data_IF_753444110730
#
_entry.id   IF_753444110730
#
_cell.length_a   1.000
_cell.length_b   1.000
_cell.length_c   1.000
_cell.angle_alpha   90.00
_cell.angle_beta   90.00
_cell.angle_gamma   90.00
#
_symmetry.space_group_name_H-M   'P 1'
#
loop_
_entity.id
_entity.type
_entity.pdbx_description
1 polymer ?
#
# COMPACT_ATOMS: atom_id res chain seq x y z
N UNK A 1 11.29 7.14 -7.82
CA UNK A 1 10.34 6.94 -7.64
C UNK A 1 9.90 7.20 -6.14
N UNK A 2 8.79 7.91 -5.50
CA UNK A 2 8.62 7.92 -4.38
C UNK A 2 6.91 7.29 -4.02
N UNK A 3 7.05 6.53 -3.15
CA UNK A 3 5.61 5.92 -2.95
C UNK A 3 5.35 6.29 -1.12
N UNK A 4 4.10 7.43 -1.27
CA UNK A 4 3.33 7.51 0.14
C UNK A 4 1.99 6.89 0.72
N UNK A 5 2.20 5.96 1.58
CA UNK A 5 1.07 5.20 1.84
C UNK A 5 0.34 5.48 3.68
N UNK A 6 -0.76 5.31 2.57
CA UNK A 6 -1.50 5.72 4.25
C UNK A 6 -2.57 5.04 4.39
N UNK A 7 -3.68 4.77 5.59
CA UNK A 7 -4.87 4.30 5.26
C UNK A 7 -6.14 5.10 6.03
N UNK A 8 -7.02 4.66 5.57
CA UNK A 8 -8.19 5.70 6.63
C UNK A 8 -9.60 4.64 6.56
N UNK A 9 -10.95 4.99 7.93
CA UNK A 9 -11.71 4.27 8.61
C UNK A 9 -11.01 3.20 9.47
N UNK A 10 -11.91 1.85 9.79
CA UNK A 10 -11.85 1.57 11.05
C UNK A 10 -11.63 0.18 10.69
N UNK A 11 -10.59 -0.47 10.96
CA UNK A 11 -10.53 -2.12 10.20
C UNK A 11 -10.92 -2.79 11.54
N UNK A 12 -11.57 -2.09 12.51
CA UNK A 12 -12.34 -2.91 13.19
C UNK A 12 -13.67 -3.21 12.66
N UNK A 13 -13.89 -4.98 12.54
CA UNK A 13 -15.34 -5.81 12.30
C UNK A 13 -16.59 -5.74 12.78
N UNK A 14 -16.80 -5.09 13.95
CA UNK A 14 -17.85 -4.71 14.75
C UNK A 14 -18.66 -4.05 14.29
N UNK A 15 -18.03 -3.55 13.15
CA UNK A 15 -19.72 -2.27 13.12
C UNK A 15 -19.90 -2.53 11.02
N UNK A 16 -21.36 -2.86 10.95
CA UNK A 16 -21.58 -2.90 9.43
C UNK A 16 -21.47 -1.73 8.78
N UNK A 17 -21.02 -2.38 7.19
CA UNK A 17 -21.10 -1.40 6.15
C UNK A 17 -20.16 -0.55 6.60
N UNK A 18 -19.09 -1.04 6.81
CA UNK A 18 -17.69 0.39 7.42
C UNK A 18 -16.70 -0.35 6.41
N UNK A 19 -16.32 0.59 5.00
CA UNK A 19 -15.02 0.07 3.95
C UNK A 19 -13.71 0.97 4.92
N UNK A 20 -12.66 -0.22 4.89
CA UNK A 20 -11.62 0.51 5.33
C UNK A 20 -10.84 0.28 4.32
N UNK A 21 -9.42 1.61 3.78
CA UNK A 21 -8.70 1.56 2.56
C UNK A 21 -7.35 1.79 2.86
N UNK A 22 -6.73 1.13 2.05
CA UNK A 22 -5.34 1.83 2.17
C UNK A 22 -4.58 2.40 0.64
N UNK A 23 -4.05 3.30 1.07
CA UNK A 23 -4.16 4.02 -0.21
C UNK A 23 -2.66 4.58 -0.43
N UNK A 24 -2.30 4.26 -1.77
CA UNK A 24 -0.73 4.73 -2.17
C UNK A 24 -0.88 6.04 -3.18
N UNK A 25 -0.10 7.26 -2.95
CA UNK A 25 0.71 8.35 -3.76
C UNK A 25 1.56 7.37 -4.11
N UNK A 26 1.63 7.29 -5.71
CA UNK A 26 3.13 6.58 -6.39
C UNK A 26 3.14 8.08 -7.43
N UNK A 27 4.05 8.99 -7.06
CA UNK A 27 4.73 9.91 -7.89
C UNK A 27 6.49 10.09 -8.92
N UNK A 28 6.44 10.71 -9.17
CA UNK A 28 7.35 10.63 -10.17
C UNK A 28 8.47 11.43 -9.18
N UNK A 29 10.32 11.67 -9.24
CA UNK A 29 10.82 12.10 -8.78
C UNK A 29 10.70 13.61 -8.60
N UNK A 30 10.34 14.00 -9.79
CA UNK A 30 10.41 15.30 -10.36
C UNK A 30 9.55 16.25 -10.07
N UNK A 31 7.92 15.21 -9.60
CA UNK A 31 7.51 16.53 -8.90
C UNK A 31 6.67 16.77 -7.16
N UNK A 32 8.27 15.97 -7.01
CA UNK A 32 8.27 15.78 -5.03
C UNK A 32 8.26 16.97 -5.09
N UNK A 33 9.08 18.56 -5.07
CA UNK A 33 9.58 19.60 -4.88
C UNK A 33 8.20 20.32 -5.10
N UNK A 34 7.88 20.10 -5.95
CA UNK A 34 6.46 20.96 -6.59
C UNK A 34 5.25 20.53 -5.62
N UNK A 35 5.54 19.42 -4.96
CA UNK A 35 3.95 18.92 -4.21
C UNK A 35 4.35 19.25 -2.46
N UNK A 36 5.59 19.14 -2.40
CA UNK A 36 6.32 20.03 -1.32
C UNK A 36 5.81 21.76 -1.06
N UNK A 37 6.21 22.23 -2.23
CA UNK A 37 6.45 23.61 -2.18
C UNK A 37 4.65 24.07 -2.38
N UNK A 38 3.83 23.33 -3.03
CA UNK A 38 2.37 23.29 -3.11
C UNK A 38 1.57 23.35 -1.67
N UNK A 39 2.43 21.81 -0.31
CA UNK A 39 1.33 21.66 0.56
C UNK A 39 1.65 23.30 1.50
N UNK A 40 3.54 23.56 1.31
CA UNK A 40 3.98 24.60 1.96
C UNK A 40 2.85 25.91 1.52
N UNK A 41 2.50 26.38 0.82
CA UNK A 41 2.20 27.06 0.19
C UNK A 41 0.29 27.29 0.39
N UNK A 42 -0.34 26.16 0.75
CA UNK A 42 -1.58 26.37 1.26
C UNK A 42 -1.64 25.86 2.40
N UNK A 43 -1.12 25.35 3.44
CA UNK A 43 -0.60 25.61 4.71
C UNK A 43 -0.54 26.93 5.26
N UNK A 44 0.09 27.59 4.39
CA UNK A 44 0.42 29.38 4.69
C UNK A 44 -1.07 30.12 4.58
N UNK A 45 -1.98 29.72 3.29
CA UNK A 45 -2.59 30.60 2.53
C UNK A 45 -3.91 30.19 3.78
N UNK A 46 -4.07 29.26 4.45
CA UNK A 46 -5.19 28.63 5.15
C UNK A 46 -4.92 28.88 7.03
N UNK A 47 -3.62 29.22 6.90
CA UNK A 47 -3.04 29.48 8.19
C UNK A 47 -3.17 28.27 9.15
N UNK A 48 -3.21 27.36 8.59
CA UNK A 48 -2.81 25.94 9.43
C UNK A 48 -1.22 25.59 10.09
N UNK A 49 -1.09 25.87 11.33
CA UNK A 49 -0.03 25.94 12.05
C UNK A 49 0.71 24.60 12.08
N UNK A 50 -0.51 23.52 12.25
CA UNK A 50 0.12 22.00 12.39
C UNK A 50 0.09 21.48 11.01
N UNK A 51 0.68 20.11 11.12
CA UNK A 51 0.01 19.02 10.12
C UNK A 51 -0.98 19.19 9.51
N UNK A 52 -1.17 19.36 7.86
CA UNK A 52 -2.54 19.25 7.07
C UNK A 52 -2.63 17.90 7.28
N UNK A 53 -4.22 17.58 7.72
CA UNK A 53 -4.96 16.47 8.14
C UNK A 53 -5.87 16.49 7.14
N UNK A 54 -6.04 15.65 6.47
CA UNK A 54 -7.42 15.48 5.32
C UNK A 54 -8.75 15.07 6.43
N UNK A 55 -8.88 14.72 7.35
CA UNK A 55 -10.00 14.95 8.04
C UNK A 55 -10.65 16.25 8.49
N UNK A 56 -9.94 17.34 8.43
CA UNK A 56 -9.52 18.84 9.14
C UNK A 56 -9.72 19.40 7.89
N UNK A 57 -9.56 19.28 6.70
CA UNK A 57 -10.07 19.79 5.40
C UNK A 57 -11.38 20.02 5.06
N UNK A 58 -11.70 21.12 5.22
CA UNK A 58 -13.36 21.51 4.29
C UNK A 58 -13.36 21.09 2.55
N UNK A 59 -14.08 21.18 2.51
CA UNK A 59 -14.60 20.68 0.70
C UNK A 59 -13.78 21.15 -0.08
N UNK A 60 -14.04 22.89 -0.46
CA UNK A 60 -13.14 23.72 -1.31
C UNK A 60 -11.72 23.30 -0.64
N UNK A 61 -10.62 23.24 0.35
CA UNK A 61 -9.84 23.08 0.21
C UNK A 61 -9.42 21.66 0.17
N UNK A 62 -10.16 20.54 0.08
CA UNK A 62 -10.19 19.34 -0.58
C UNK A 62 -9.70 19.40 -1.99
N UNK A 63 -11.23 19.99 -2.60
CA UNK A 63 -11.06 19.99 -4.03
C UNK A 63 -9.79 20.69 -4.69
N UNK A 64 -8.93 21.35 -4.04
CA UNK A 64 -8.24 22.67 -4.58
C UNK A 64 -7.06 21.26 -4.80
N UNK A 65 -6.87 20.57 -2.92
CA UNK A 65 -5.65 19.39 -3.52
C UNK A 65 -5.73 18.58 -4.65
N UNK A 66 -7.10 17.78 -5.02
CA UNK A 66 -7.47 16.93 -5.89
C UNK A 66 -7.08 17.74 -7.37
N UNK A 67 -7.62 19.46 -7.52
CA UNK A 67 -7.41 19.91 -8.84
C UNK A 67 -5.80 19.84 -9.13
N UNK A 68 -4.94 20.19 -7.72
CA UNK A 68 -3.48 20.18 -7.61
C UNK A 68 -2.79 18.84 -8.68
N UNK A 69 -2.99 17.35 -7.87
CA UNK A 69 -3.03 16.10 -8.24
C UNK A 69 -3.33 16.21 -9.62
N UNK A 70 -4.67 16.23 -10.14
CA UNK A 70 -5.05 16.09 -11.76
C UNK A 70 -4.54 17.18 -12.99
N UNK A 71 -3.95 18.05 -12.28
CA UNK A 71 -3.48 19.23 -13.34
C UNK A 71 -2.06 18.67 -13.39
N UNK A 72 -1.17 17.49 -13.05
CA UNK A 72 -0.17 17.17 -12.76
C UNK A 72 0.07 15.62 -12.66
N UNK A 73 -1.51 15.30 -13.43
CA UNK A 73 -1.85 13.94 -13.65
C UNK A 73 -0.63 13.12 -14.00
N UNK A 74 0.24 13.60 -14.96
CA UNK A 74 0.91 12.91 -15.68
C UNK A 74 2.48 12.28 -14.80
N UNK A 75 2.38 12.95 -13.53
CA UNK A 75 3.56 12.87 -12.51
C UNK A 75 2.53 11.86 -11.40
N UNK A 76 1.60 11.59 -11.26
CA UNK A 76 1.13 10.89 -10.02
C UNK A 76 -0.12 9.52 -10.45
N UNK A 77 0.06 9.06 -10.06
CA UNK A 77 -0.95 8.22 -9.75
C UNK A 77 -1.27 7.41 -8.83
N UNK A 78 -2.37 6.97 -8.25
CA UNK A 78 -2.61 6.46 -7.10
C UNK A 78 -3.62 4.97 -7.27
N UNK A 79 -2.36 4.12 -5.88
CA UNK A 79 -3.19 2.81 -5.93
C UNK A 79 -4.39 2.82 -4.86
N UNK A 80 -5.59 2.18 -5.00
CA UNK A 80 -6.27 1.89 -3.84
C UNK A 80 -6.64 0.32 -3.44
N UNK A 81 -7.18 0.21 -2.32
CA UNK A 81 -7.05 -1.22 -1.96
C UNK A 81 -8.35 -1.22 -0.96
N UNK A 82 -9.27 -1.55 -1.15
CA UNK A 82 -10.21 -1.46 0.33
C UNK A 82 -10.54 -3.18 0.74
N UNK A 83 -11.12 -2.76 1.90
CA UNK A 83 -11.81 -4.18 2.73
C UNK A 83 -13.57 -3.46 3.84
N UNK A 84 -13.86 -4.31 2.74
CA UNK A 84 -15.27 -4.21 3.43
C UNK A 84 -15.82 -4.90 4.40
N UNK A 85 -15.99 -4.42 5.64
CA UNK A 85 -16.43 -5.03 6.93
C UNK A 85 -17.38 -6.45 6.75
N UNK A 86 -18.89 -5.93 6.03
CA UNK A 86 -19.42 -6.53 5.52
C UNK A 86 -19.30 -8.26 4.67
N UNK A 87 -18.32 -8.24 4.27
CA UNK A 87 -17.17 -9.48 3.63
C UNK A 87 -16.49 -9.79 4.16
N UNK A 88 -16.39 -9.29 5.29
CA UNK A 88 -15.22 -9.97 6.61
C UNK A 88 -15.65 -10.01 7.97
N UNK A 89 -16.34 -10.93 8.56
CA UNK A 89 -16.56 -10.96 9.72
C UNK A 89 -15.43 -11.39 11.19
N UNK A 90 -15.75 -11.08 11.53
CA UNK A 90 -14.30 -11.80 12.97
C UNK A 90 -14.58 -13.57 13.18
N UNK A 91 -15.52 -13.73 12.70
CA UNK A 91 -15.63 -15.66 12.67
C UNK A 91 -14.58 -15.71 11.61
N UNK A 92 -14.62 -15.25 10.51
CA UNK A 92 -13.79 -15.11 9.15
C UNK A 92 -12.57 -14.93 9.06
N UNK A 93 -12.24 -14.00 9.84
CA UNK A 93 -10.31 -13.61 9.88
C UNK A 93 -10.24 -14.48 11.42
N UNK A 94 -10.75 -14.81 11.76
CA UNK A 94 -10.66 -15.95 13.27
C UNK A 94 -10.07 -17.29 12.19
N UNK A 95 -10.80 -18.10 11.82
CA UNK A 95 -10.72 -19.06 11.05
C UNK A 95 -9.39 -18.91 9.48
N UNK A 96 -9.23 -17.71 9.20
CA UNK A 96 -8.45 -17.40 8.04
C UNK A 96 -7.01 -17.23 9.03
N UNK A 97 -7.29 -16.58 10.39
CA UNK A 97 -5.69 -16.86 11.35
C UNK A 97 -5.26 -18.51 11.49
N UNK A 98 -6.33 -18.95 12.19
CA UNK A 98 -5.76 -20.71 12.42
C UNK A 98 -5.42 -21.32 11.26
N UNK A 99 -6.14 -20.98 9.72
CA UNK A 99 -5.54 -21.72 8.31
C UNK A 99 -4.51 -21.03 8.03
N UNK A 100 -3.87 -19.67 7.99
CA UNK A 100 -2.57 -19.26 8.11
C UNK A 100 -1.35 -19.88 8.63
N UNK A 101 -2.11 -20.23 9.95
CA UNK A 101 -0.78 -20.73 11.22
C UNK A 101 -0.76 -22.25 10.71
N UNK A 102 -1.75 -23.14 10.41
CA UNK A 102 -1.55 -24.67 9.78
C UNK A 102 -0.76 -24.62 8.72
N UNK A 103 -0.94 -23.75 7.48
CA UNK A 103 -0.58 -23.74 6.58
C UNK A 103 1.09 -23.09 7.17
N UNK A 104 1.21 -22.55 7.55
CA UNK A 104 2.67 -22.68 8.05
C UNK A 104 3.52 -23.17 8.71
N UNK A 105 2.65 -24.25 9.88
CA UNK A 105 2.97 -25.17 10.09
C UNK A 105 3.25 -26.40 9.44
N UNK A 106 2.55 -26.38 8.21
CA UNK A 106 2.50 -27.49 7.44
C UNK A 106 4.49 -27.45 6.11
N UNK A 107 4.37 -25.65 6.16
CA UNK A 107 5.69 -25.56 5.45
C UNK A 107 7.02 -25.55 5.87
N UNK A 108 6.59 -25.15 7.36
CA UNK A 108 8.19 -25.52 8.38
C UNK A 108 8.46 -27.00 8.36
N UNK A 109 7.29 -28.25 8.52
CA UNK A 109 8.13 -29.40 8.74
C UNK A 109 7.85 -29.87 6.82
N UNK A 110 7.78 -29.17 5.85
CA UNK A 110 8.11 -29.17 4.54
C UNK A 110 9.46 -29.05 4.66
N UNK A 111 9.99 -27.87 5.27
CA UNK A 111 11.33 -26.99 5.28
C UNK A 111 12.37 -27.68 5.62
N UNK A 112 11.67 -28.64 6.77
CA UNK A 112 12.73 -29.57 7.93
C UNK A 112 12.63 -30.72 7.21
N UNK A 113 11.52 -31.29 6.38
CA UNK A 113 11.85 -32.71 5.46
C UNK A 113 12.62 -33.04 4.08
N UNK A 114 12.79 -31.62 3.60
CA UNK A 114 13.80 -31.38 2.79
C UNK A 114 15.38 -31.18 3.23
N UNK A 115 15.72 -31.65 4.61
CA UNK A 115 16.85 -31.07 5.34
C UNK A 115 17.31 -29.93 5.82
N UNK A 116 16.35 -28.64 5.87
CA UNK A 116 16.43 -27.40 6.17
C UNK A 116 16.66 -27.36 7.54
N UNK A 117 17.42 -26.64 8.31
CA UNK A 117 17.75 -26.53 9.76
C UNK A 117 18.48 -25.74 10.41
N UNK A 118 18.04 -24.22 9.23
CA UNK A 118 18.26 -22.93 9.67
C UNK A 118 17.96 -22.53 11.03
N UNK A 119 18.65 -22.10 12.00
CA UNK A 119 18.35 -21.62 13.77
C UNK A 119 16.99 -20.77 13.00
N UNK A 120 17.26 -19.51 11.92
CA UNK A 120 16.83 -18.11 12.13
C UNK A 120 15.74 -18.79 11.08
N UNK A 121 15.20 -19.32 10.30
CA UNK A 121 14.22 -19.85 9.37
C UNK A 121 13.68 -20.68 10.49
N UNK A 122 13.65 -21.33 11.03
CA UNK A 122 12.73 -22.36 11.98
C UNK A 122 11.76 -20.89 13.34
N UNK A 123 12.74 -19.91 13.40
CA UNK A 123 12.63 -18.86 14.63
C UNK A 123 11.28 -17.84 13.87
N UNK A 124 12.08 -17.67 12.99
CA UNK A 124 10.80 -17.23 11.91
C UNK A 124 9.23 -17.93 11.60
N UNK A 125 9.37 -19.14 11.24
CA UNK A 125 8.03 -19.97 11.15
C UNK A 125 7.68 -20.03 12.66
N UNK A 126 8.39 -20.34 13.29
CA UNK A 126 7.81 -19.85 14.68
C UNK A 126 6.95 -18.51 15.43
N UNK A 127 7.96 -17.63 15.46
CA UNK A 127 7.08 -16.21 15.66
C UNK A 127 5.91 -15.79 14.54
N UNK A 128 5.83 -16.07 13.40
CA UNK A 128 4.86 -15.97 12.32
C UNK A 128 3.73 -16.59 12.48
N UNK A 129 3.74 -18.10 12.92
CA UNK A 129 2.52 -18.75 13.20
C UNK A 129 2.12 -18.83 14.91
N UNK A 130 2.85 -18.22 15.76
CA UNK A 130 2.11 -17.60 17.10
C UNK A 130 1.35 -16.22 16.27
N UNK A 131 2.37 -15.76 15.73
CA UNK A 131 1.02 -14.27 15.27
C UNK A 131 -0.09 -14.45 14.92
N UNK A 132 -0.39 -15.92 13.76
CA UNK A 132 -1.42 -15.99 13.22
C UNK A 132 -2.23 -16.87 14.14
N UNK A 133 -1.82 -17.81 15.09
CA UNK A 133 -3.05 -18.35 16.13
C UNK A 133 -3.54 -16.92 17.15
N UNK A 134 -2.49 -16.33 17.60
CA UNK A 134 -3.10 -15.51 19.14
C UNK A 134 -3.27 -14.39 18.73
N UNK A 135 -4.43 -13.63 18.87
CA UNK A 135 -4.82 -11.95 18.27
C UNK A 135 -4.12 -11.53 19.38
N UNK A 136 -3.71 -11.84 20.54
CA UNK A 136 -3.08 -11.22 21.70
C UNK A 136 -1.60 -10.54 21.40
N UNK A 137 -0.80 -11.00 20.06
CA UNK A 137 0.51 -10.97 19.62
C UNK A 137 0.28 -9.81 18.29
N UNK A 138 -0.80 -9.77 17.97
CA UNK A 138 -1.08 -8.77 16.83
C UNK A 138 -2.73 -8.62 16.78
N UNK A 139 -3.43 -7.70 17.26
CA UNK A 139 -4.78 -7.44 17.47
C UNK A 139 -5.18 -7.64 16.18
N UNK A 140 -6.49 -7.88 16.12
CA UNK A 140 -7.26 -8.17 14.22
C UNK A 140 -7.45 -7.35 13.40
N UNK A 141 -7.41 -5.76 13.90
CA UNK A 141 -7.56 -4.84 13.27
C UNK A 141 -5.98 -4.38 12.48
N UNK A 142 -5.01 -4.58 13.48
CA UNK A 142 -3.60 -4.91 12.81
C UNK A 142 -3.00 -5.84 11.77
N UNK A 143 -3.83 -7.13 11.92
CA UNK A 143 -3.73 -8.34 10.81
C UNK A 143 -4.46 -7.84 10.14
N UNK A 144 -5.64 -7.63 9.87
CA UNK A 144 -6.32 -7.28 8.97
C UNK A 144 -5.68 -6.53 7.87
N UNK A 145 -5.46 -5.09 8.27
CA UNK A 145 -4.73 -3.98 8.09
C UNK A 145 -3.44 -4.26 7.06
N UNK A 146 -2.11 -5.11 8.13
CA UNK A 146 -1.36 -5.96 7.45
C UNK A 146 -1.62 -6.66 6.20
N UNK A 147 -2.66 -7.76 6.09
CA UNK A 147 -2.84 -8.48 5.07
C UNK A 147 -3.51 -7.34 3.70
N UNK A 148 -4.08 -6.56 3.81
CA UNK A 148 -4.91 -5.91 3.23
C UNK A 148 -3.12 -4.43 1.75
N UNK A 149 -2.82 -4.37 3.31
CA UNK A 149 -1.18 -3.94 2.78
C UNK A 149 -0.25 -4.86 1.96
N UNK A 150 -0.49 -6.03 2.35
CA UNK A 150 0.65 -6.87 1.79
C UNK A 150 0.25 -7.07 0.12
N UNK A 151 -0.88 -7.17 -0.13
CA UNK A 151 -1.81 -7.24 -1.34
C UNK A 151 -1.75 -5.63 -2.27
N UNK A 152 -2.20 -4.58 -1.21
CA UNK A 152 -2.04 -3.52 -2.35
C UNK A 152 -0.42 -3.01 -2.64
N UNK A 153 0.45 -3.61 -2.00
CA UNK A 153 1.90 -3.27 -1.93
C UNK A 153 2.32 -3.51 -3.82
N UNK A 154 1.89 -4.83 -3.59
CA UNK A 154 2.05 -5.61 -5.76
C UNK A 154 1.21 -4.85 -6.48
N UNK A 155 0.37 -4.54 -6.18
CA UNK A 155 -0.49 -3.39 -6.73
C UNK A 155 -0.24 -2.34 -6.64
N UNK A 156 0.59 -1.71 -6.41
CA UNK A 156 1.42 -0.21 -6.20
C UNK A 156 2.85 -0.20 -7.24
N UNK A 157 3.11 -1.45 -7.06
CA UNK A 157 4.36 -2.22 -8.07
C UNK A 157 3.41 -1.85 -9.63
N UNK A 158 2.84 -3.05 -9.34
CA UNK A 158 2.44 -3.51 -11.08
C UNK A 158 1.75 -1.62 -11.59
N UNK A 159 1.10 -0.98 -11.01
CA UNK A 159 0.78 -0.10 -11.40
C UNK A 159 2.04 1.34 -11.86
N UNK A 160 2.64 1.20 -11.11
CA UNK A 160 3.80 2.25 -11.47
C UNK A 160 4.19 1.81 -12.62
N UNK A 161 4.36 0.56 -13.24
CA UNK A 161 5.37 -0.09 -14.35
C UNK A 161 3.96 0.13 -15.25
N UNK A 162 2.86 0.51 -14.95
CA UNK A 162 1.82 0.47 -16.13
C UNK A 162 1.53 2.24 -16.78
N UNK A 163 1.46 2.43 -15.16
CA UNK A 163 1.13 3.63 -15.74
C UNK A 163 2.30 4.60 -16.16
N UNK A 164 3.60 4.75 -16.15
CA UNK A 164 4.80 5.01 -16.32
C UNK A 164 5.35 4.07 -17.43
N UNK A 165 4.72 3.43 -18.25
CA UNK A 165 5.11 2.72 -19.52
C UNK A 165 5.99 3.39 -20.71
N UNK A 166 5.71 4.66 -20.52
CA UNK A 166 6.68 5.86 -21.25
C UNK A 166 7.78 5.50 -20.81
N UNK A 167 8.84 5.90 -21.74
CA UNK A 167 10.34 5.80 -21.78
C UNK A 167 10.64 7.24 -21.46
N UNK A 168 9.78 8.01 -21.17
CA UNK A 168 10.00 9.67 -20.72
C UNK A 168 10.28 9.36 -19.34
N UNK A 169 9.54 8.03 -19.05
CA UNK A 169 9.59 8.25 -17.03
C UNK A 169 10.81 7.67 -16.92
N UNK A 170 11.34 6.34 -17.70
CA UNK A 170 12.12 5.16 -17.28
C UNK A 170 13.56 5.93 -16.19
N UNK A 171 14.00 6.56 -15.71
CA UNK A 171 14.84 7.32 -14.31
C UNK A 171 14.06 7.11 -13.36
N UNK A 172 12.89 7.38 -13.55
CA UNK A 172 11.56 6.87 -12.40
C UNK A 172 11.80 5.74 -11.40
N UNK A 173 12.53 4.42 -12.54
CA UNK A 173 12.63 3.53 -11.92
C UNK A 173 13.92 2.87 -11.14
N UNK A 174 14.69 3.95 -11.27
CA UNK A 174 16.11 4.08 -10.89
C UNK A 174 16.29 3.09 -9.69
N UNK A 175 15.21 3.87 -8.59
CA UNK A 175 15.14 3.27 -7.10
C UNK A 175 13.46 3.19 -6.53
N UNK A 176 12.94 2.50 -6.16
CA UNK A 176 11.80 2.25 -5.23
C UNK A 176 12.21 3.08 -4.04
N UNK A 177 11.02 4.10 -3.77
CA UNK A 177 11.52 4.56 -2.08
C UNK A 177 9.77 4.75 -1.42
N UNK A 178 9.56 3.11 -0.25
CA UNK A 178 8.72 3.60 0.14
C UNK A 178 7.99 4.18 1.62
N UNK A 179 7.41 5.12 1.96
CA UNK A 179 7.08 5.65 2.92
C UNK A 179 5.53 5.88 3.43
N UNK A 180 5.35 4.76 4.77
CA UNK A 180 4.26 4.89 5.63
C UNK A 180 3.94 5.65 6.46
N UNK A 181 2.81 6.17 6.77
CA UNK A 181 2.34 7.05 8.04
C UNK A 181 2.50 5.87 9.13
N UNK A 182 3.22 6.30 10.84
CA UNK A 182 3.73 6.18 11.16
C UNK A 182 2.57 6.37 12.48
N UNK A 183 1.87 4.50 13.11
CA UNK A 183 1.30 4.88 13.70
C UNK A 183 1.12 5.22 15.05
N UNK A 184 2.67 5.07 15.60
CA UNK A 184 2.92 5.32 17.31
C UNK A 184 4.11 6.32 17.17
N UNK A 185 4.32 7.29 17.69
CA UNK A 185 4.87 8.23 18.08
C UNK A 185 6.46 7.65 18.74
N UNK A 186 7.38 7.58 17.84
CA UNK A 186 9.16 7.38 18.50
C UNK A 186 9.07 5.60 18.18
N UNK A 187 8.23 5.10 17.78
CA UNK A 187 8.32 3.13 17.67
C UNK A 187 7.03 2.50 16.85
N UNK A 188 7.47 1.60 16.49
CA UNK A 188 6.79 1.17 14.94
C UNK A 188 5.99 0.40 15.96
N UNK A 189 4.27 -0.05 15.56
CA UNK A 189 3.19 -0.85 15.78
C UNK A 189 3.34 -2.12 15.90
N UNK A 190 2.22 -2.81 16.58
CA UNK A 190 2.64 -4.47 15.46
C UNK A 190 2.69 -4.39 14.15
N UNK A 191 1.61 -3.89 13.43
CA UNK A 191 1.47 -4.18 12.28
C UNK A 191 2.68 -4.11 11.59
N UNK A 192 2.95 -2.43 11.86
CA UNK A 192 4.69 -1.71 11.10
C UNK A 192 5.47 -3.13 11.20
N UNK A 193 5.99 -3.51 12.13
CA UNK A 193 6.58 -4.75 12.53
C UNK A 193 6.37 -5.97 12.05
N UNK A 194 5.33 -6.48 11.64
CA UNK A 194 5.18 -7.60 10.89
C UNK A 194 5.24 -7.43 9.45
N UNK A 195 4.86 -6.39 8.92
CA UNK A 195 4.74 -6.21 7.53
C UNK A 195 6.08 -5.68 7.38
N UNK A 196 7.17 -5.00 7.99
CA UNK A 196 8.67 -4.84 7.33
C UNK A 196 9.03 -6.43 7.72
N UNK A 197 8.63 -7.62 8.63
CA UNK A 197 9.42 -8.98 8.42
C UNK A 197 8.92 -9.85 7.81
N UNK A 198 7.96 -9.23 7.07
CA UNK A 198 6.85 -10.64 6.41
C UNK A 198 6.36 -9.89 5.05
N UNK A 199 6.23 -8.51 4.43
CA UNK A 199 6.04 -8.08 3.27
C UNK A 199 7.12 -8.81 1.57
N UNK A 200 8.19 -9.15 1.98
CA UNK A 200 8.86 -10.10 0.85
C UNK A 200 8.68 -11.54 1.18
N UNK A 201 8.62 -11.89 2.29
CA UNK A 201 8.26 -13.54 1.82
C UNK A 201 6.72 -13.70 1.52
N UNK A 202 6.27 -12.83 1.58
CA UNK A 202 4.24 -13.16 1.34
C UNK A 202 4.34 -12.88 0.41
N UNK A 203 4.80 -11.72 -0.88
CA UNK A 203 4.79 -11.70 -2.03
C UNK A 203 5.90 -12.62 -2.81
N UNK A 204 6.50 -13.26 -2.00
CA UNK A 204 7.03 -14.44 -3.05
C UNK A 204 6.17 -15.75 -2.75
N UNK A 205 5.83 -16.08 -1.80
CA UNK A 205 4.65 -17.02 -1.71
C UNK A 205 3.74 -17.16 -2.67
N UNK A 206 3.25 -15.80 -2.30
CA UNK A 206 1.90 -15.33 -3.58
C UNK A 206 2.07 -15.65 -5.15
N UNK A 207 3.53 -15.29 -5.54
CA UNK A 207 4.07 -15.30 -7.10
C UNK A 207 4.10 -17.00 -6.94
N UNK A 208 5.04 -17.77 -6.14
CA UNK A 208 5.09 -19.07 -6.15
C UNK A 208 3.56 -20.39 -6.25
N UNK A 209 2.86 -19.52 -5.45
CA UNK A 209 1.27 -20.01 -5.04
C UNK A 209 0.37 -20.03 -6.15
N UNK A 210 0.25 -19.16 -6.46
CA UNK A 210 -0.37 -18.40 -7.67
C UNK A 210 0.07 -17.72 -9.35
N UNK A 211 1.27 -18.35 -9.22
CA UNK A 211 1.25 -18.09 -10.57
C UNK A 211 1.56 -15.91 -10.85
N UNK A 212 1.40 -15.20 -9.63
CA UNK A 212 1.06 -13.78 -9.88
C UNK A 212 2.02 -13.30 -10.18
N UNK A 213 2.90 -12.86 -10.80
CA UNK A 213 4.46 -12.28 -11.06
C UNK A 213 4.07 -11.11 -11.53
N UNK A 214 4.71 -10.17 -11.28
CA UNK A 214 4.79 -8.40 -11.93
C UNK A 214 4.97 -8.92 -13.32
N UNK A 215 4.02 -8.08 -14.29
CA UNK A 215 3.78 -7.95 -15.70
C UNK A 215 4.40 -6.75 -16.35
N UNK A 216 5.70 -6.55 -17.10
CA UNK A 216 6.18 -5.68 -17.61
C UNK A 216 6.37 -5.64 -18.80
N UNK A 217 6.42 -4.71 -19.28
CA UNK A 217 6.45 -4.51 -21.06
C UNK A 217 6.99 -4.95 -21.63
N UNK A 218 6.84 -5.55 -23.02
CA UNK A 218 7.49 -6.34 -24.17
C UNK A 218 8.44 -4.73 -24.36
N UNK A 219 8.07 -4.32 -24.74
CA UNK A 219 8.96 -2.44 -24.91
C UNK A 219 10.10 -2.34 -24.22
N UNK A 220 10.25 -2.26 -23.02
CA UNK A 220 11.34 -2.32 -21.92
C UNK A 220 12.56 -3.64 -22.42
N UNK A 221 12.95 -3.51 -22.97
CA UNK A 221 14.50 -3.97 -23.49
C UNK A 221 15.42 -4.06 -21.84
N UNK A 222 16.27 -4.47 -22.25
CA UNK A 222 17.39 -4.54 -21.44
C UNK A 222 18.05 -3.51 -20.75
N UNK A 223 18.33 -2.41 -21.73
CA UNK A 223 17.99 -0.76 -21.74
C UNK A 223 17.44 -0.34 -20.41
N UNK A 224 16.19 -1.00 -20.23
CA UNK A 224 15.38 0.25 -18.98
C UNK A 224 15.62 -0.06 -17.61
N UNK A 225 15.68 1.24 -16.86
CA UNK A 225 16.23 0.74 -15.60
C UNK A 225 15.67 -0.26 -15.07
N UNK A 226 14.39 -0.41 -15.14
CA UNK A 226 13.25 -1.13 -14.08
C UNK A 226 14.08 -2.65 -14.40
N UNK A 227 14.25 -2.91 -15.79
CA UNK A 227 14.86 -4.38 -16.13
C UNK A 227 16.44 -4.97 -15.54
N UNK A 228 17.49 -3.41 -16.38
CA UNK A 228 19.06 -3.65 -15.15
C UNK A 228 18.77 -3.61 -14.09
N UNK A 229 17.82 -2.60 -13.19
CA UNK A 229 18.12 -2.94 -11.50
C UNK A 229 17.50 -3.85 -11.34
N UNK A 230 16.52 -4.43 -11.31
CA UNK A 230 15.54 -5.34 -10.70
C UNK A 230 15.77 -6.70 -11.20
N UNK A 231 15.28 -7.11 -12.54
CA UNK A 231 15.93 -8.36 -13.13
C UNK A 231 16.76 -9.43 -12.62
N UNK A 232 16.90 -10.33 -12.55
CA UNK A 232 18.14 -11.54 -11.61
C UNK A 232 18.56 -12.14 -13.15
N UNK A 233 20.01 -12.03 -12.92
CA UNK A 233 20.93 -12.34 -14.69
C UNK A 233 21.19 -13.22 -14.89
N UNK A 234 20.19 -14.63 -13.92
CA UNK A 234 21.00 -15.89 -13.70
C UNK A 234 20.51 -17.04 -14.36
N UNK A 235 19.69 -16.44 -15.73
CA UNK A 235 19.47 -17.52 -17.22
C UNK A 235 18.02 -17.83 -16.72
N UNK A 236 17.12 -17.01 -15.58
CA UNK A 236 15.98 -17.16 -15.54
C UNK A 236 15.50 -15.45 -15.07
N UNK A 237 15.19 -15.11 -16.13
CA UNK A 237 14.39 -13.49 -16.59
C UNK A 237 13.38 -13.40 -15.29
N UNK A 238 13.47 -13.30 -13.86
CA UNK A 238 12.96 -13.30 -13.24
C UNK A 238 13.26 -11.74 -12.26
N UNK A 239 12.32 -11.23 -11.76
CA UNK A 239 12.03 -10.27 -10.57
C UNK A 239 12.74 -10.31 -9.27
N UNK A 240 13.84 -9.55 -9.13
CA UNK A 240 14.15 -9.46 -7.58
C UNK A 240 13.30 -8.47 -6.82
N UNK A 241 12.27 -9.23 -5.98
CA UNK A 241 11.76 -8.62 -5.11
C UNK A 241 12.91 -7.75 -4.04
N UNK A 242 13.57 -8.13 -3.11
CA UNK A 242 14.97 -7.26 -2.24
C UNK A 242 15.10 -6.26 -2.33
N UNK A 243 15.56 -6.38 -4.50
CA UNK A 243 15.87 -4.90 -5.05
C UNK A 243 15.34 -4.24 -4.93
N UNK A 244 13.68 -4.34 -5.42
CA UNK A 244 12.70 -3.48 -5.55
C UNK A 244 12.43 -2.63 -4.07
N UNK A 245 12.62 -3.45 -2.94
CA UNK A 245 12.90 -3.09 -1.40
C UNK A 245 13.87 -2.89 -0.76
N UNK A 246 15.00 -2.88 -1.46
CA UNK A 246 16.01 -2.44 -1.08
C UNK A 246 16.58 -1.04 0.23
N UNK A 247 15.66 -0.11 -0.55
CA UNK A 247 15.39 1.15 1.10
C UNK A 247 14.88 0.66 1.86
N UNK A 248 14.32 -0.82 2.05
CA UNK A 248 13.62 -0.65 3.20
C UNK A 248 12.03 -0.03 3.05
N UNK A 249 11.26 -0.14 4.45
CA UNK A 249 9.99 0.08 4.54
C UNK A 249 10.12 1.42 5.53
N UNK A 250 10.26 2.36 5.11
CA UNK A 250 10.43 3.79 5.97
C UNK A 250 9.00 4.02 6.35
N UNK A 251 8.65 4.16 8.09
CA UNK A 251 7.73 4.71 8.60
C UNK A 251 7.84 5.91 9.62
N UNK A 252 7.21 6.84 8.85
CA UNK A 252 7.68 8.20 9.15
C UNK A 252 6.67 9.18 9.98
N UNK A 253 7.05 9.81 11.17
CA UNK A 253 5.75 11.04 11.58
C UNK A 253 5.28 11.82 10.16
N UNK A 254 4.17 12.32 10.13
CA UNK A 254 3.83 12.92 8.83
C UNK A 254 4.24 14.51 9.17
N UNK A 255 4.22 14.69 10.17
CA UNK A 255 4.81 15.90 10.35
C UNK A 255 6.10 16.57 9.68
N UNK A 256 6.72 15.23 9.44
CA UNK A 256 8.05 15.45 8.84
C UNK A 256 8.28 15.10 7.37
N UNK A 257 7.30 14.42 6.78
CA UNK A 257 7.06 14.32 5.56
C UNK A 257 5.75 14.71 4.64
N UNK A 258 6.01 15.61 3.77
CA UNK A 258 4.97 16.13 3.23
C UNK A 258 4.18 15.35 2.19
N UNK A 259 5.26 13.93 2.03
CA UNK A 259 4.53 13.23 0.83
C UNK A 259 3.32 12.24 1.78
N UNK A 260 3.13 11.96 3.19
CA UNK A 260 2.62 11.30 3.55
C UNK A 260 1.32 12.21 4.44
N UNK A 261 1.67 13.49 4.27
CA UNK A 261 0.03 14.36 4.14
C UNK A 261 -0.67 14.72 3.25
N UNK A 262 -0.04 14.61 2.21
CA UNK A 262 -0.79 14.51 0.73
C UNK A 262 -1.62 13.16 0.75
N UNK A 263 -0.53 12.02 0.79
CA UNK A 263 -1.83 10.33 0.77
C UNK A 263 -2.70 10.87 2.04
N UNK A 264 -2.54 11.42 3.25
CA UNK A 264 -3.80 11.38 4.39
C UNK A 264 -4.64 12.05 3.75
N UNK A 265 -4.84 13.09 2.43
CA UNK A 265 -5.72 14.02 2.20
C UNK A 265 -6.58 12.99 1.35
N UNK A 266 -5.73 12.72 0.41
CA UNK A 266 -6.13 11.78 -0.58
C UNK A 266 -6.91 10.19 0.24
N UNK A 267 -6.36 9.21 1.00
CA UNK A 267 -6.56 8.38 1.83
C UNK A 267 -7.49 9.14 2.75
N UNK A 268 -8.26 9.96 3.11
CA UNK A 268 -9.62 10.54 3.69
C UNK A 268 -10.30 10.32 2.50
N UNK A 269 -10.11 11.42 1.67
CA UNK A 269 -11.07 11.52 0.46
C UNK A 269 -11.64 10.49 -0.05
N UNK A 270 -10.57 9.66 -0.09
CA UNK A 270 -11.24 7.91 -0.56
C UNK A 270 -12.05 7.62 0.06
N UNK A 271 -11.72 7.23 1.25
CA UNK A 271 -12.73 6.56 2.23
C UNK A 271 -13.58 7.68 2.33
N UNK A 272 -13.81 8.90 2.53
CA UNK A 272 -15.40 9.37 2.67
C UNK A 272 -16.56 9.18 1.32
N UNK A 273 -15.76 9.36 0.43
CA UNK A 273 -16.43 8.32 -1.14
C UNK A 273 -17.29 7.37 -0.74
N UNK A 274 -16.28 6.45 -0.50
CA UNK A 274 -16.43 4.77 -0.18
C UNK A 274 -17.66 4.55 1.02
N UNK A 275 -16.98 4.83 2.03
CA UNK A 275 -17.65 4.84 3.20
C UNK A 275 -19.34 5.22 3.42
N UNK A 276 -19.22 6.69 2.10
CA UNK A 276 -20.48 7.17 2.02
C UNK A 276 -21.60 5.96 0.63
N UNK A 277 -21.02 4.91 0.60
CA UNK A 277 -21.58 4.54 -0.84
C UNK A 277 -23.09 4.80 -1.73
N UNK A 278 -23.51 6.54 -1.20
CA UNK A 278 -23.73 7.41 -2.33
C UNK A 278 -23.81 8.99 -1.32
N UNK A 279 -22.55 9.09 -0.99
CA UNK A 279 -22.27 10.08 -0.96
C UNK A 279 -23.25 11.40 -1.67
N UNK A 280 -24.23 11.69 -0.84
CA UNK A 280 -25.12 12.96 -1.50
C UNK A 280 -25.01 14.01 -1.39
N UNK A 281 -23.24 13.95 -0.85
CA UNK A 281 -22.88 16.05 -1.11
C UNK A 281 -21.83 15.73 -2.61
N UNK A 282 -23.03 16.44 -3.61
CA UNK A 282 -22.26 16.74 -4.50
C UNK A 282 -20.78 17.18 -4.89
N UNK A 283 -20.40 17.97 -3.81
CA UNK A 283 -18.76 18.18 -3.44
C UNK A 283 -17.56 16.99 -3.44
N UNK A 284 -18.32 15.95 -2.68
CA UNK A 284 -17.23 14.62 -2.83
C UNK A 284 -17.77 13.90 -3.86
N UNK A 285 -18.79 13.93 -4.71
CA UNK A 285 -18.69 13.14 -6.07
C UNK A 285 -17.83 14.27 -7.06
N UNK A 286 -17.45 15.74 -6.97
CA UNK A 286 -16.43 16.45 -7.76
C UNK A 286 -14.92 15.92 -7.31
N UNK A 287 -14.94 16.15 -6.03
CA UNK A 287 -13.20 15.48 -5.55
C UNK A 287 -12.93 14.02 -6.39
N UNK A 288 -14.07 13.10 -6.16
CA UNK A 288 -14.10 12.06 -7.03
C UNK A 288 -14.06 11.22 -8.16
N UNK A 289 -14.41 12.61 -9.02
CA UNK A 289 -14.46 12.43 -10.57
C UNK A 289 -13.07 13.26 -11.06
N UNK A 290 -12.73 13.75 -10.15
CA UNK A 290 -11.27 14.77 -10.33
C UNK A 290 -10.16 13.70 -10.10
N UNK A 291 -10.30 12.87 -8.92
CA UNK A 291 -9.22 11.96 -8.30
C UNK A 291 -9.48 10.63 -8.99
N UNK A 292 -10.71 9.84 -9.43
CA UNK A 292 -10.67 8.72 -10.48
C UNK A 292 -9.94 8.34 -11.33
N UNK A 293 -9.33 9.13 -12.38
CA UNK A 293 -8.59 9.31 -13.56
C UNK A 293 -7.04 8.85 -13.26
N UNK A 294 -6.49 8.93 -11.91
CA UNK A 294 -5.49 9.06 -11.49
C UNK A 294 -5.60 7.55 -10.76
N UNK A 295 -6.44 7.35 -10.12
CA UNK A 295 -6.57 5.64 -9.58
C UNK A 295 -6.69 4.74 -10.49
N UNK A 296 -5.65 3.80 -10.06
CA UNK A 296 -5.25 2.25 -10.98
C UNK A 296 -6.22 1.38 -10.47
N UNK A 297 -6.50 0.56 -11.05
CA UNK A 297 -7.99 -0.53 -11.49
C UNK A 297 -8.00 -1.94 -12.04
N UNK A 298 -8.28 -2.98 -11.45
CA UNK A 298 -8.09 -4.23 -12.30
C UNK A 298 -9.56 -4.39 -12.81
N UNK A 299 -9.78 -4.12 -14.23
CA UNK A 299 -11.22 -4.04 -14.71
C UNK A 299 -12.01 -2.51 -14.74
N UNK A 300 -11.05 -2.02 -14.88
CA UNK A 300 -12.06 -0.20 -14.62
C UNK A 300 -12.65 0.12 -12.92
N UNK A 301 -12.55 -1.00 -12.07
CA UNK A 301 -12.37 -0.80 -11.00
C UNK A 301 -11.50 -0.06 -9.84
N UNK A 302 -12.25 0.94 -9.27
CA UNK A 302 -11.34 2.18 -8.91
C UNK A 302 -10.63 1.28 -7.84
N UNK A 303 -11.45 0.41 -7.06
CA UNK A 303 -10.79 -0.31 -5.98
C UNK A 303 -10.44 -1.80 -6.01
N UNK A 304 -10.04 -2.47 -5.22
CA UNK A 304 -9.29 -3.86 -5.06
C UNK A 304 -10.65 -4.29 -3.69
N UNK A 305 -11.35 -4.74 -4.13
CA UNK A 305 -12.04 -5.17 -2.22
C UNK A 305 -11.72 -7.01 -2.15
N UNK A 306 -11.17 -6.70 -0.71
CA UNK A 306 -10.29 -8.12 -0.23
C UNK A 306 -11.84 -8.97 0.39
N UNK A 307 -12.31 -10.13 0.26
CA UNK A 307 -12.70 -11.41 0.99
C UNK A 307 -11.90 -12.11 1.34
N UNK A 308 -12.56 -12.28 3.06
CA UNK A 308 -11.16 -13.78 3.83
C UNK A 308 -12.45 -14.78 3.16
N UNK A 309 -11.33 -15.52 2.56
CA UNK A 309 -12.05 -16.92 1.77
C UNK A 309 -11.08 -18.06 2.11
#
# INVERSE_FOLDING_TARGET
>A
MKIFTDESGDFYLKRPSNISTVVSLICTDTIYDEMCYFLKTFSKRYNIKSEIKGAHLTLDQRERVCKFLYKNRNDFTIAVTGVDSDLCSQNDLAKFRLLQADTLRKNKELYISKGGNAPIILQHFDKVIKIAEYSGRLCDEEFLQALITFDHMKDVIQYSIVYYIDWKYAKNFDVYEFTFDRKLPGKMSGMEKYLKSNLLPFMHGETIAHGTTLEVPDTWKQKHPFIYNYYTNDGEYCINLKKIFQTGLQFKDSEEELGLQMVDIISNTVYQILYGRKSDNPQFVRCNNILAPLMGGKDNSIMKLIKLN
#
